data_IF_787298340524
#
_entry.id   IF_787298340524
#
_cell.length_a   1.000
_cell.length_b   1.000
_cell.length_c   1.000
_cell.angle_alpha   90.00
_cell.angle_beta   90.00
_cell.angle_gamma   90.00
#
_symmetry.space_group_name_H-M   'P 1'
#
loop_
_entity.id
_entity.type
_entity.pdbx_description
1 polymer ?
#
# COMPACT_ATOMS: atom_id res chain seq x y z
N UNK A 1 -15.69 10.22 23.43
CA UNK A 1 -14.89 9.92 22.27
C UNK A 1 -13.39 9.74 22.60
N UNK A 2 -12.98 8.48 22.27
CA UNK A 2 -11.50 8.34 22.68
C UNK A 2 -10.43 9.26 21.96
N UNK A 3 -10.20 10.12 22.43
CA UNK A 3 -9.14 11.12 21.56
C UNK A 3 -8.07 10.41 20.45
N UNK A 4 -7.92 9.18 20.15
CA UNK A 4 -6.69 8.47 19.83
C UNK A 4 -7.50 8.11 18.62
N UNK A 5 -8.90 7.81 18.78
CA UNK A 5 -10.23 7.80 17.60
C UNK A 5 -10.22 9.02 16.56
N UNK A 6 -10.16 9.63 17.79
CA UNK A 6 -11.01 11.40 16.61
C UNK A 6 -9.41 11.67 15.84
N UNK A 7 -8.31 11.37 16.23
CA UNK A 7 -7.08 12.10 15.71
C UNK A 7 -6.62 11.24 14.34
N UNK A 8 -7.72 9.88 14.70
CA UNK A 8 -7.50 8.84 13.71
C UNK A 8 -8.13 9.23 12.22
N UNK A 9 -9.46 9.71 12.71
CA UNK A 9 -10.19 9.66 11.89
C UNK A 9 -9.85 11.37 10.81
N UNK A 10 -9.88 12.20 11.88
CA UNK A 10 -9.41 13.46 11.32
C UNK A 10 -8.24 13.36 10.58
N UNK A 11 -7.01 12.73 10.96
CA UNK A 11 -5.90 12.95 10.27
C UNK A 11 -5.96 12.00 8.67
N UNK A 12 -6.23 10.70 8.92
CA UNK A 12 -6.85 10.23 7.88
C UNK A 12 -7.92 10.83 6.56
N UNK A 13 -8.88 11.35 7.19
CA UNK A 13 -9.95 12.77 6.26
C UNK A 13 -8.94 13.27 5.27
N UNK A 14 -8.52 14.22 6.25
CA UNK A 14 -7.10 14.92 5.88
C UNK A 14 -6.46 14.65 4.93
N UNK A 15 -5.75 13.80 5.04
CA UNK A 15 -4.37 13.10 3.98
C UNK A 15 -5.86 12.58 2.88
N UNK A 16 -6.47 12.29 2.40
CA UNK A 16 -7.38 11.75 1.74
C UNK A 16 -8.07 12.59 1.48
N UNK A 17 -8.46 13.87 1.61
CA UNK A 17 -8.99 15.15 0.81
C UNK A 17 -7.86 16.12 0.47
N UNK A 18 -6.69 15.98 0.95
CA UNK A 18 -5.47 16.45 0.03
C UNK A 18 -5.12 15.89 -0.86
N UNK A 19 -5.09 14.31 -0.78
CA UNK A 19 -4.61 13.60 -1.98
C UNK A 19 -6.08 13.80 -2.92
N UNK A 20 -7.00 13.61 -2.70
CA UNK A 20 -7.89 13.80 -3.77
C UNK A 20 -7.80 14.94 -4.26
N UNK A 21 -8.04 16.50 -3.46
CA UNK A 21 -7.72 17.11 -4.24
C UNK A 21 -6.17 17.45 -5.23
N UNK A 22 -5.26 16.89 -4.99
CA UNK A 22 -4.09 16.80 -5.84
C UNK A 22 -4.50 16.07 -6.89
N UNK A 23 -4.91 15.03 -6.59
CA UNK A 23 -5.23 13.92 -7.48
C UNK A 23 -6.83 14.37 -8.61
N UNK A 24 -7.29 15.15 -8.47
CA UNK A 24 -8.33 15.82 -8.85
C UNK A 24 -8.06 16.82 -10.05
N UNK A 25 -6.88 18.01 -9.13
CA UNK A 25 -6.09 18.68 -10.43
C UNK A 25 -5.02 18.11 -10.97
N UNK A 26 -4.68 16.94 -11.07
CA UNK A 26 -3.79 16.11 -12.18
C UNK A 26 -4.43 15.13 -13.40
N UNK A 27 -6.02 16.02 -13.20
CA UNK A 27 -6.98 15.10 -14.19
C UNK A 27 -7.89 13.96 -13.67
N UNK A 28 -8.89 13.41 -14.55
CA UNK A 28 -9.89 12.46 -14.04
C UNK A 28 -9.12 11.05 -14.00
N UNK A 29 -8.49 10.82 -14.49
CA UNK A 29 -7.93 9.55 -14.34
C UNK A 29 -7.30 8.89 -13.00
N UNK A 30 -6.14 10.08 -12.41
CA UNK A 30 -5.59 9.77 -11.12
C UNK A 30 -6.91 9.86 -9.36
N UNK A 31 -7.71 11.16 -10.48
CA UNK A 31 -8.98 10.87 -9.24
C UNK A 31 -9.90 9.78 -8.74
N UNK A 32 -10.08 9.01 -10.13
CA UNK A 32 -11.11 8.16 -9.85
C UNK A 32 -10.21 6.83 -9.74
N UNK A 33 -8.89 6.85 -9.70
CA UNK A 33 -7.92 5.69 -9.26
C UNK A 33 -7.97 5.66 -7.73
N UNK A 34 -7.77 7.16 -7.32
CA UNK A 34 -8.06 7.00 -6.39
C UNK A 34 -9.44 6.76 -5.30
N UNK A 35 -10.40 7.22 -5.73
CA UNK A 35 -11.55 6.95 -5.35
C UNK A 35 -12.06 5.56 -5.31
N UNK A 36 -11.07 4.70 -6.28
CA UNK A 36 -11.82 3.79 -6.59
C UNK A 36 -11.01 2.59 -5.50
N UNK A 37 -9.62 3.05 -5.17
CA UNK A 37 -9.21 2.62 -4.01
C UNK A 37 -9.96 2.48 -2.64
N UNK A 38 -10.66 4.06 -2.26
CA UNK A 38 -11.13 3.79 -1.16
C UNK A 38 -12.11 2.81 -1.38
N UNK A 39 -13.17 2.65 -2.59
CA UNK A 39 -14.20 1.98 -2.70
C UNK A 39 -13.73 0.18 -2.07
N UNK A 40 -12.24 0.30 -2.79
CA UNK A 40 -11.76 -1.31 -2.82
C UNK A 40 -11.65 -1.49 -1.56
N UNK A 41 -10.99 -0.30 -0.18
CA UNK A 41 -10.96 -0.52 1.23
C UNK A 41 -12.27 -0.46 1.61
N UNK A 42 -13.45 -0.26 1.44
CA UNK A 42 -14.25 -0.73 1.90
C UNK A 42 -14.74 -1.84 1.49
N UNK A 43 -14.98 -2.02 0.11
CA UNK A 43 -15.48 -3.70 -0.34
C UNK A 43 -14.83 -4.84 0.96
N UNK A 44 -13.47 -4.68 0.98
CA UNK A 44 -12.31 -4.77 1.24
C UNK A 44 -13.49 -5.42 2.82
N UNK A 45 -12.77 -4.21 3.88
CA UNK A 45 -13.61 -4.68 4.92
C UNK A 45 -14.92 -5.02 4.99
N UNK A 46 -15.94 -4.31 4.47
CA UNK A 46 -17.39 -5.21 4.16
C UNK A 46 -17.67 -6.30 3.68
N UNK A 47 -16.81 -6.76 2.72
CA UNK A 47 -16.71 -8.52 2.32
C UNK A 47 -16.16 -9.43 3.94
N UNK A 48 -14.74 -8.76 4.22
CA UNK A 48 -14.79 -9.80 5.52
C UNK A 48 -15.28 -9.63 6.83
N UNK A 49 -16.56 -8.88 7.09
CA UNK A 49 -16.91 -8.76 7.89
C UNK A 49 -18.67 -9.33 7.49
N UNK A 50 -18.88 -9.73 6.20
CA UNK A 50 -20.07 -10.38 6.02
C UNK A 50 -19.99 -11.80 6.04
N UNK A 51 -18.55 -11.99 5.12
CA UNK A 51 -18.30 -13.26 4.66
C UNK A 51 -17.18 -14.42 5.85
N UNK A 52 -16.44 -13.44 6.35
CA UNK A 52 -15.53 -14.21 6.59
C UNK A 52 -15.67 -14.37 8.58
N UNK A 53 -16.54 -12.98 8.75
CA UNK A 53 -16.54 -12.48 10.22
C UNK A 53 -15.08 -12.78 11.20
N UNK A 54 -13.70 -12.24 10.58
CA UNK A 54 -12.71 -12.72 11.10
C UNK A 54 -12.41 -11.53 12.34
N UNK A 55 -12.63 -10.24 12.02
CA UNK A 55 -12.63 -9.55 13.34
C UNK A 55 -14.04 -8.22 13.11
N UNK A 56 -14.20 -7.69 14.32
CA UNK A 56 -15.59 -6.53 14.26
C UNK A 56 -14.48 -5.15 14.86
N UNK A 57 -15.05 -4.30 14.21
CA UNK A 57 -14.89 -2.52 14.75
C UNK A 57 -14.56 -2.50 15.92
N UNK A 58 -14.62 -1.23 17.03
CA UNK A 58 -14.76 -0.37 17.56
C UNK A 58 -16.40 0.20 17.12
N UNK A 59 -17.34 0.35 18.03
CA UNK A 59 -18.79 1.76 17.88
C UNK A 59 -18.56 2.79 18.12
N UNK A 60 -16.79 3.12 18.32
CA UNK A 60 -16.68 4.41 18.68
C UNK A 60 -15.94 5.03 17.23
N UNK A 61 -16.13 4.54 16.12
CA UNK A 61 -15.93 5.66 15.20
C UNK A 61 -16.90 5.91 14.69
N UNK A 62 -16.77 7.36 14.24
CA UNK A 62 -17.44 8.79 14.13
C UNK A 62 -18.44 8.04 13.03
N UNK A 63 -17.86 7.58 11.91
CA UNK A 63 -18.52 7.52 10.37
C UNK A 63 -18.19 6.01 9.77
N UNK A 64 -19.64 5.36 9.80
CA UNK A 64 -19.54 3.73 9.36
C UNK A 64 -20.66 3.50 8.16
N UNK A 65 -20.04 2.65 7.22
CA UNK A 65 -20.62 2.23 6.11
C UNK A 65 -21.01 0.89 6.44
N UNK A 66 -22.49 0.75 7.11
CA UNK A 66 -23.14 -0.55 7.54
C UNK A 66 -21.59 -0.57 9.03
N UNK A 67 -20.67 -2.19 8.75
CA UNK A 67 -20.16 -2.38 9.71
C UNK A 67 -18.59 -2.06 9.63
N UNK A 68 -18.10 -1.49 8.04
CA UNK A 68 -16.69 -0.56 8.06
C UNK A 68 -16.83 0.75 8.39
N UNK A 69 -15.39 1.30 9.36
CA UNK A 69 -15.64 3.01 9.41
C UNK A 69 -15.18 3.26 8.18
N UNK A 70 -16.09 4.66 7.78
CA UNK A 70 -15.66 5.02 6.33
C UNK A 70 -13.81 5.47 6.02
N UNK A 71 -13.78 5.90 7.32
CA UNK A 71 -11.93 6.02 7.50
C UNK A 71 -10.85 5.28 7.24
N UNK A 72 -11.59 3.77 7.37
CA UNK A 72 -10.68 2.52 6.87
C UNK A 72 -10.21 3.00 5.44
N UNK A 73 -11.95 2.98 4.67
CA UNK A 73 -11.39 2.58 3.47
C UNK A 73 -10.69 3.93 2.94
N UNK A 74 -10.94 4.94 3.44
CA UNK A 74 -10.05 6.24 2.94
C UNK A 74 -8.44 5.93 3.54
N UNK A 75 -8.20 5.67 4.52
CA UNK A 75 -6.82 4.47 4.97
C UNK A 75 -6.07 4.07 3.93
N UNK A 76 -6.99 3.20 3.46
CA UNK A 76 -6.51 2.45 2.26
C UNK A 76 -6.17 2.89 1.09
N UNK A 77 -7.05 4.05 0.73
CA UNK A 77 -6.63 4.73 -0.85
C UNK A 77 -6.30 5.17 -0.54
N UNK A 78 -4.98 5.89 0.31
CA UNK A 78 -3.81 6.91 0.48
C UNK A 78 -2.97 5.68 0.69
N UNK A 79 -3.00 4.50 1.35
CA UNK A 79 -1.67 3.47 1.24
C UNK A 79 -1.79 3.05 -0.01
N UNK A 80 -2.52 2.70 -0.64
CA UNK A 80 -2.29 1.81 -2.53
C UNK A 80 -1.88 2.99 -2.89
N UNK A 81 -2.83 4.47 -3.16
CA UNK A 81 -2.13 5.30 -4.16
C UNK A 81 -0.69 5.93 -3.69
N UNK A 82 -0.08 5.84 -2.33
CA UNK A 82 1.17 6.11 -1.93
C UNK A 82 2.24 5.06 -2.47
N UNK A 83 2.02 4.24 -2.66
CA UNK A 83 2.39 2.46 -2.79
C UNK A 83 2.96 2.93 -4.26
N UNK A 84 2.02 2.62 -5.41
CA UNK A 84 1.79 2.93 -6.61
C UNK A 84 2.98 4.36 -6.97
N UNK A 85 2.66 5.34 -6.36
CA UNK A 85 3.14 6.66 -6.38
C UNK A 85 4.81 6.22 -5.95
N UNK A 86 4.99 5.84 -5.21
CA UNK A 86 6.35 5.59 -4.74
C UNK A 86 7.29 4.37 -5.98
N UNK A 87 6.70 3.66 -6.16
CA UNK A 87 6.82 2.72 -6.76
C UNK A 87 7.49 3.38 -8.46
N UNK A 88 6.45 3.99 -9.00
CA UNK A 88 6.62 4.64 -10.05
C UNK A 88 7.22 5.84 -10.44
N UNK A 89 7.51 5.91 -9.09
CA UNK A 89 8.92 7.35 -8.91
C UNK A 89 10.25 6.47 -8.97
N UNK A 90 10.58 4.99 -8.36
CA UNK A 90 11.62 4.68 -8.32
C UNK A 90 11.66 4.28 -10.10
N UNK A 91 10.96 4.00 -11.00
CA UNK A 91 10.49 3.73 -11.99
C UNK A 91 10.71 2.11 -12.23
N UNK A 92 10.16 1.30 -11.38
CA UNK A 92 10.06 -0.38 -11.43
C UNK A 92 9.29 -0.64 -12.70
N UNK A 93 9.71 -1.80 -13.56
CA UNK A 93 9.13 -2.46 -14.51
C UNK A 93 7.61 -2.88 -13.99
N UNK A 94 7.20 -2.06 -15.14
CA UNK A 94 5.26 -2.20 -14.89
C UNK A 94 4.71 -3.94 -14.30
N UNK A 95 5.43 -5.21 -15.23
CA UNK A 95 5.37 -6.81 -14.31
C UNK A 95 5.62 -6.61 -13.13
N UNK A 96 6.55 -6.16 -12.58
CA UNK A 96 6.93 -5.84 -11.04
C UNK A 96 6.60 -4.55 -10.34
N UNK A 97 5.33 -3.97 -10.52
CA UNK A 97 5.29 -2.88 -9.81
C UNK A 97 4.22 -3.51 -8.94
N UNK A 98 3.09 -3.92 -9.35
CA UNK A 98 2.13 -4.54 -7.81
C UNK A 98 3.15 -5.29 -6.85
N UNK A 99 3.96 -5.98 -7.22
CA UNK A 99 5.07 -6.65 -5.99
C UNK A 99 5.34 -5.68 -5.27
N UNK A 100 6.70 -4.76 -5.67
CA UNK A 100 7.11 -3.27 -5.37
C UNK A 100 5.81 -2.83 -3.95
N UNK A 101 4.64 -2.29 -4.91
CA UNK A 101 3.82 -1.73 -4.54
C UNK A 101 3.23 -2.56 -3.02
N UNK A 102 2.90 -3.97 -2.78
CA UNK A 102 2.49 -4.68 -1.83
C UNK A 102 3.28 -4.45 -0.98
N UNK A 103 4.78 -4.66 -0.67
CA UNK A 103 5.81 -4.47 0.05
C UNK A 103 6.12 -3.19 0.74
N UNK A 104 5.86 -2.39 0.12
CA UNK A 104 5.59 -0.74 0.72
C UNK A 104 4.29 -1.03 1.18
N UNK A 105 3.12 -1.48 1.05
CA UNK A 105 2.10 -0.81 2.16
C UNK A 105 2.36 -2.18 3.37
N UNK A 106 2.69 -3.37 3.21
CA UNK A 106 2.78 -4.35 4.23
C UNK A 106 3.76 -3.99 5.40
N UNK A 107 4.81 -3.14 4.95
CA UNK A 107 5.62 -2.25 5.51
C UNK A 107 4.72 -1.49 6.53
N UNK A 108 3.90 -0.99 6.17
CA UNK A 108 3.05 -0.47 7.26
C UNK A 108 2.67 -1.18 8.39
N UNK A 109 1.70 -1.87 7.75
CA UNK A 109 0.73 -2.92 8.62
C UNK A 109 1.40 -3.86 9.61
N UNK A 110 2.54 -4.36 8.93
CA UNK A 110 3.38 -5.70 10.61
C UNK A 110 3.70 -4.68 11.79
N UNK A 111 3.20 -3.16 12.35
CA UNK A 111 3.37 -2.64 13.40
C UNK A 111 1.61 -2.19 13.86
N UNK A 112 1.09 -1.16 12.81
CA UNK A 112 0.15 -0.87 13.27
C UNK A 112 -1.24 -1.54 13.69
N UNK A 113 -1.44 -2.99 12.69
CA UNK A 113 -2.37 -3.79 13.10
C UNK A 113 -2.19 -4.48 14.51
N UNK A 114 -1.19 -4.86 15.28
CA UNK A 114 -0.40 -5.66 16.38
C UNK A 114 -1.73 -3.84 17.48
N UNK A 115 -1.14 -2.46 17.26
CA UNK A 115 -1.39 -1.35 17.96
C UNK A 115 -2.38 -1.44 17.81
N UNK A 116 -3.06 -1.27 16.94
CA UNK A 116 -4.45 -1.19 16.82
C UNK A 116 -5.78 -1.97 17.18
N UNK A 117 -5.34 -3.20 17.55
CA UNK A 117 -6.27 -4.15 17.86
C UNK A 117 -5.81 -4.02 19.54
N UNK A 118 -4.61 -3.32 20.24
CA UNK A 118 -4.56 -3.29 22.03
C UNK A 118 -5.04 -1.87 22.16
N UNK A 119 -5.24 -0.46 21.37
CA UNK A 119 -5.76 0.48 21.44
C UNK A 119 -7.36 0.51 21.17
N UNK A 120 -7.72 -1.41 21.01
CA UNK A 120 -9.55 -1.18 20.93
C UNK A 120 -10.02 -1.16 19.74
N UNK A 121 -8.91 -0.32 18.51
CA UNK A 121 -9.84 0.00 16.92
C UNK A 121 -10.97 -1.25 16.02
N UNK A 122 -10.12 -2.11 16.54
CA UNK A 122 -10.64 -3.73 16.40
C UNK A 122 -10.64 -4.87 17.23
N UNK A 123 -10.72 -6.08 17.14
CA UNK A 123 -11.22 -7.10 17.62
C UNK A 123 -10.74 -8.80 17.05
N UNK A 124 -9.83 -8.73 16.68
CA UNK A 124 -10.15 -10.27 16.05
C UNK A 124 -10.79 -11.58 16.93
N UNK A 125 -11.19 -12.56 15.94
CA UNK A 125 -12.24 -14.04 16.82
C UNK A 125 -11.27 -14.57 17.08
N UNK A 126 -11.13 -15.36 18.11
CA UNK A 126 -10.75 -16.91 18.22
C UNK A 126 -9.38 -16.73 18.08
N UNK A 127 -8.11 -15.15 18.14
CA UNK A 127 -7.28 -15.13 18.65
C UNK A 127 -6.74 -14.40 20.02
N UNK A 128 -6.24 -14.83 20.53
CA UNK A 128 -5.41 -14.19 21.65
C UNK A 128 -4.62 -12.83 21.43
N UNK A 129 -3.73 -12.19 22.59
CA UNK A 129 -3.15 -11.20 22.23
C UNK A 129 -1.50 -11.72 21.93
N UNK A 130 -1.46 -13.14 22.95
CA UNK A 130 0.03 -13.61 22.32
C UNK A 130 0.42 -14.55 21.40
N UNK A 131 -1.19 -15.01 20.45
CA UNK A 131 -1.24 -15.77 19.25
C UNK A 131 -0.55 -15.15 17.75
N UNK A 132 -0.51 -15.53 17.04
CA UNK A 132 0.05 -15.06 15.73
C UNK A 132 1.11 -14.08 15.94
N UNK A 133 1.02 -12.84 15.13
CA UNK A 133 1.85 -11.97 15.22
C UNK A 133 1.66 -10.53 16.14
N UNK A 134 1.87 -10.69 17.56
CA UNK A 134 1.38 -10.07 18.55
C UNK A 134 -0.28 -9.83 18.10
N UNK A 135 -1.16 -10.85 18.41
CA UNK A 135 -2.09 -10.92 18.93
C UNK A 135 -2.92 -10.83 17.03
N UNK A 136 -2.08 -10.53 16.22
CA UNK A 136 -2.77 -10.37 14.90
C UNK A 136 -2.98 -11.57 14.17
N UNK A 137 -3.92 -12.19 13.32
CA UNK A 137 -3.68 -13.34 12.09
C UNK A 137 -2.74 -13.74 11.12
N UNK A 138 -2.10 -14.22 10.85
CA UNK A 138 -0.64 -14.46 10.24
C UNK A 138 -1.89 -14.37 8.55
N UNK A 139 -2.90 -14.99 8.46
CA UNK A 139 -3.71 -14.51 7.08
C UNK A 139 -3.73 -13.18 6.79
N UNK A 140 -4.08 -12.30 7.81
CA UNK A 140 -4.27 -11.10 7.64
C UNK A 140 -3.22 -10.43 7.02
N UNK A 141 -1.73 -10.70 7.41
CA UNK A 141 -0.43 -10.32 6.30
C UNK A 141 -0.01 -10.59 5.09
N UNK A 142 -0.74 -11.99 5.38
CA UNK A 142 -0.84 -12.95 3.73
C UNK A 142 -1.76 -11.98 2.92
N UNK A 143 -2.86 -11.93 3.30
CA UNK A 143 -4.20 -11.04 2.80
C UNK A 143 -3.64 -9.51 1.97
N UNK A 144 -2.80 -8.83 3.13
CA UNK A 144 -2.12 -7.70 2.67
C UNK A 144 -1.20 -7.46 1.26
N UNK A 145 -0.50 -8.36 1.35
CA UNK A 145 0.49 -8.95 0.15
C UNK A 145 -0.39 -8.45 -1.05
N UNK A 146 -1.25 -9.00 -1.11
CA UNK A 146 -1.99 -9.33 -2.30
C UNK A 146 -3.57 -8.42 -2.20
N UNK A 147 -4.09 -7.67 -1.14
CA UNK A 147 -4.71 -6.32 -1.53
C UNK A 147 -3.98 -5.85 -2.57
N UNK A 148 -3.40 -4.81 -1.87
CA UNK A 148 -2.28 -3.84 -2.72
C UNK A 148 -1.42 -4.48 -4.06
N UNK A 149 -1.55 -5.73 -3.91
CA UNK A 149 -1.00 -6.39 -5.83
C UNK A 149 -2.33 -6.51 -6.23
N UNK A 150 -3.19 -7.05 -5.83
CA UNK A 150 -4.21 -7.16 -7.17
C UNK A 150 -4.83 -5.88 -7.19
N UNK A 151 -5.60 -4.84 -6.61
CA UNK A 151 -5.77 -3.68 -6.99
C UNK A 151 -5.00 -2.78 -7.97
N UNK A 152 -3.72 -2.86 -7.60
CA UNK A 152 -2.32 -2.63 -8.26
C UNK A 152 -2.29 -3.24 -9.70
N UNK A 153 -2.57 -4.60 -10.07
CA UNK A 153 -2.56 -5.31 -11.58
C UNK A 153 -3.70 -4.81 -12.20
N UNK A 154 -5.04 -4.51 -11.96
CA UNK A 154 -6.24 -4.18 -12.21
C UNK A 154 -6.29 -2.70 -12.70
N UNK A 155 -5.86 -2.03 -11.68
CA UNK A 155 -5.45 -0.41 -11.45
C UNK A 155 -4.66 0.11 -13.19
N UNK A 156 -3.19 -0.55 -12.85
CA UNK A 156 -2.27 -0.09 -14.07
C UNK A 156 -2.91 -0.91 -15.51
N UNK A 157 -3.54 -2.51 -15.59
CA UNK A 157 -4.42 -2.63 -16.79
C UNK A 157 -4.55 -1.64 -17.12
N UNK A 158 -5.86 -0.88 -16.81
CA UNK A 158 -6.97 0.03 -17.35
C UNK A 158 -6.00 1.54 -17.53
N UNK A 159 -5.03 1.96 -16.82
CA UNK A 159 -4.45 2.98 -16.86
C UNK A 159 -3.73 2.82 -18.32
N UNK A 160 -2.79 1.94 -18.67
CA UNK A 160 -2.74 2.04 -19.85
C UNK A 160 -3.56 1.77 -21.18
N UNK A 161 -4.66 1.28 -21.22
CA UNK A 161 -5.43 1.41 -22.10
C UNK A 161 -6.39 2.48 -22.13
N UNK A 162 -6.46 3.47 -20.86
CA UNK A 162 -7.02 4.73 -21.14
C UNK A 162 -6.14 5.71 -21.58
N UNK A 163 -4.72 5.76 -21.62
CA UNK A 163 -3.97 6.92 -22.01
C UNK A 163 -3.68 6.52 -24.05
N UNK A 164 -4.61 5.41 -24.28
CA UNK A 164 -5.15 5.52 -25.64
C UNK A 164 -6.24 5.35 -25.99
N UNK A 165 -7.72 5.56 -25.77
CA UNK A 165 -8.54 5.57 -25.63
C UNK A 165 -9.29 6.26 -24.26
N UNK A 166 -9.64 7.75 -24.87
CA UNK A 166 -10.45 8.36 -24.09
C UNK A 166 -11.92 7.65 -23.43
N UNK A 167 -12.40 8.03 -22.35
CA UNK A 167 -13.72 7.61 -21.80
C UNK A 167 -13.06 6.26 -21.35
N UNK A 168 -11.64 5.87 -21.31
CA UNK A 168 -11.78 3.69 -20.64
C UNK A 168 -11.62 3.83 -19.28
N UNK A 169 -10.84 5.28 -18.90
CA UNK A 169 -10.50 6.06 -17.74
C UNK A 169 -11.90 5.48 -16.27
N UNK A 170 -12.97 5.84 -16.96
CA UNK A 170 -14.11 5.15 -16.00
C UNK A 170 -14.05 3.71 -15.65
N UNK A 171 -13.82 3.02 -16.47
CA UNK A 171 -13.38 1.53 -15.84
C UNK A 171 -12.43 1.67 -14.58
N UNK A 172 -11.85 2.48 -14.28
CA UNK A 172 -11.27 2.66 -13.05
C UNK A 172 -12.28 2.18 -11.83
N UNK A 173 -13.34 2.72 -11.71
CA UNK A 173 -14.59 2.66 -10.97
C UNK A 173 -14.86 1.06 -10.61
N UNK A 174 -14.98 0.40 -12.23
CA UNK A 174 -15.33 -1.18 -11.34
C UNK A 174 -13.71 -1.69 -11.34
N UNK A 175 -12.58 -1.50 -11.13
CA UNK A 175 -11.76 -2.14 -10.34
C UNK A 175 -11.76 -3.06 -8.91
N UNK A 176 -12.66 -2.04 -8.19
CA UNK A 176 -13.10 -3.05 -6.74
C UNK A 176 -12.90 -4.52 -7.26
N UNK A 177 -13.92 -4.66 -8.05
CA UNK A 177 -14.80 -6.27 -8.08
C UNK A 177 -13.58 -7.00 -8.65
N UNK A 178 -13.02 -6.80 -9.89
CA UNK A 178 -12.23 -7.24 -10.05
C UNK A 178 -10.84 -7.85 -9.00
N UNK A 179 -10.73 -6.72 -8.46
CA UNK A 179 -9.57 -6.99 -7.61
C UNK A 179 -9.96 -7.85 -6.13
N UNK A 180 -10.77 -7.47 -5.72
CA UNK A 180 -11.50 -8.33 -4.51
C UNK A 180 -11.34 -9.86 -5.21
N UNK A 181 -11.79 -9.91 -6.60
CA UNK A 181 -12.13 -11.60 -6.82
C UNK A 181 -10.51 -12.22 -6.92
N UNK A 182 -9.38 -11.55 -7.27
CA UNK A 182 -8.06 -11.52 -7.28
C UNK A 182 -7.18 -12.14 -5.47
N UNK A 183 -8.03 -11.02 -4.98
CA UNK A 183 -7.57 -11.19 -3.47
C UNK A 183 -8.51 -12.55 -3.18
N UNK A 184 -9.19 -12.79 -3.20
CA UNK A 184 -10.17 -13.88 -2.59
C UNK A 184 -9.31 -15.16 -2.97
N UNK A 185 -9.15 -15.95 -4.73
CA UNK A 185 -8.53 -16.47 -5.10
C UNK A 185 -6.69 -16.53 -4.25
N UNK A 186 -6.36 -15.39 -4.05
CA UNK A 186 -4.89 -15.26 -3.58
C UNK A 186 -5.02 -15.81 -2.18
N UNK A 187 -6.26 -16.28 -1.68
CA UNK A 187 -6.69 -16.76 -0.10
C UNK A 187 -6.53 -18.47 -0.01
N UNK A 188 -6.62 -18.87 -1.44
CA UNK A 188 -7.27 -19.98 -1.71
C UNK A 188 -5.42 -20.70 -1.28
N UNK A 189 -4.66 -20.90 -1.82
CA UNK A 189 -3.28 -21.45 -1.24
C UNK A 189 -3.06 -21.64 0.51
N UNK A 190 -3.43 -20.60 1.21
CA UNK A 190 -3.16 -20.05 2.56
C UNK A 190 -4.42 -20.88 3.53
N UNK A 191 -5.53 -21.02 2.80
CA UNK A 191 -6.72 -21.40 3.40
C UNK A 191 -6.62 -22.85 3.15
N UNK A 192 -5.39 -23.61 1.88
CA UNK A 192 -5.61 -25.03 2.34
C UNK A 192 -4.25 -25.62 2.79
N UNK A 193 -3.45 -24.80 2.67
CA UNK A 193 -1.80 -25.17 3.38
C UNK A 193 -1.54 -24.96 5.08
N UNK A 194 -2.22 -24.04 5.40
CA UNK A 194 -2.16 -23.54 6.76
C UNK A 194 -2.06 -24.60 7.56
N UNK A 195 -4.15 -25.55 8.00
CA UNK A 195 -4.18 -26.25 8.37
C UNK A 195 -2.91 -27.55 8.57
N UNK A 196 -2.37 -27.75 7.42
CA UNK A 196 -1.20 -28.64 7.06
C UNK A 196 0.16 -28.06 7.84
N UNK A 197 0.71 -27.31 7.50
CA UNK A 197 1.98 -26.74 7.39
C UNK A 197 1.83 -25.90 9.17
N UNK A 198 0.91 -25.06 9.36
CA UNK A 198 1.56 -24.73 10.97
C UNK A 198 -0.40 -24.66 11.33
N UNK A 199 -1.01 -25.80 12.08
CA UNK A 199 -2.06 -25.94 12.63
C UNK A 199 -2.30 -25.25 13.69
N UNK A 200 -3.15 -24.52 13.69
CA UNK A 200 -3.48 -23.47 14.69
C UNK A 200 -4.49 -22.42 15.13
N UNK A 201 -4.62 -21.82 15.38
CA UNK A 201 -5.48 -20.38 15.76
C UNK A 201 -4.60 -19.16 15.38
N UNK A 202 -4.67 -18.44 13.97
CA UNK A 202 -4.21 -17.38 14.11
C UNK A 202 -2.61 -17.62 13.12
N UNK A 203 -2.56 -19.30 13.56
CA UNK A 203 -1.00 -19.61 12.97
C UNK A 203 -1.07 -19.54 11.17
N UNK A 204 0.13 -19.67 10.77
CA UNK A 204 0.53 -19.52 9.02
C UNK A 204 1.72 -18.81 9.18
N UNK A 205 2.19 -18.53 10.00
CA UNK A 205 2.80 -17.32 9.85
C UNK A 205 4.64 -17.63 9.38
N UNK A 206 4.76 -19.10 9.29
CA UNK A 206 5.79 -19.89 8.38
C UNK A 206 5.30 -19.57 7.21
N UNK A 207 4.28 -19.43 6.72
CA UNK A 207 3.62 -19.49 4.86
C UNK A 207 4.00 -18.19 4.78
N UNK A 208 3.68 -17.00 6.20
CA UNK A 208 3.39 -15.41 5.43
C UNK A 208 4.55 -15.48 5.53
N UNK A 209 5.48 -15.51 6.28
CA UNK A 209 7.55 -15.22 6.01
C UNK A 209 7.56 -15.41 5.02
N UNK A 210 7.17 -16.94 4.23
CA UNK A 210 7.60 -17.46 2.98
C UNK A 210 7.48 -16.78 1.85
N UNK A 211 5.70 -16.21 1.70
CA UNK A 211 5.43 -14.99 1.17
C UNK A 211 6.27 -14.00 0.73
N UNK A 212 6.17 -13.47 1.82
CA UNK A 212 6.78 -12.05 2.36
C UNK A 212 8.27 -11.98 2.06
N UNK A 213 9.25 -13.19 2.12
CA UNK A 213 10.13 -13.43 1.74
C UNK A 213 10.67 -13.14 -0.04
N UNK A 214 9.35 -14.08 -0.38
CA UNK A 214 9.45 -14.30 -1.88
C UNK A 214 9.06 -12.85 -2.67
N UNK A 215 7.75 -11.81 -2.09
CA UNK A 215 7.71 -10.59 -2.51
C UNK A 215 8.94 -9.62 -2.38
N UNK A 216 9.69 -9.60 -1.06
CA UNK A 216 10.58 -8.71 -0.79
C UNK A 216 11.73 -8.82 -1.42
N UNK A 217 12.03 -10.25 -1.65
CA UNK A 217 12.96 -10.65 -2.96
C UNK A 217 13.00 -10.04 -4.80
N UNK A 218 11.67 -10.48 -4.83
CA UNK A 218 11.55 -10.41 -6.21
C UNK A 218 11.13 -8.42 -6.30
N UNK A 219 10.73 -8.00 -5.35
CA UNK A 219 10.93 -6.17 -5.01
C UNK A 219 12.37 -5.51 -5.24
N UNK A 220 13.07 -6.51 -4.66
CA UNK A 220 14.44 -5.91 -4.49
C UNK A 220 15.22 -6.59 -6.03
N UNK A 221 14.69 -7.44 -6.19
CA UNK A 221 15.52 -7.75 -7.72
C UNK A 221 14.68 -7.06 -8.99
N UNK A 222 13.61 -6.38 -8.58
CA UNK A 222 12.70 -5.53 -9.73
C UNK A 222 13.69 -4.04 -9.45
N UNK A 223 13.77 -3.79 -8.32
CA UNK A 223 14.53 -2.26 -8.01
C UNK A 223 16.08 -2.48 -7.76
N UNK A 224 16.86 -2.99 -7.64
CA UNK A 224 18.01 -2.67 -8.07
C UNK A 224 18.80 -3.84 -8.92
N UNK A 225 17.53 -5.11 -9.47
CA UNK A 225 18.40 -6.10 -10.31
C UNK A 225 18.75 -5.64 -12.02
N UNK A 226 19.82 -6.31 -13.18
CA UNK A 226 19.47 -6.25 -14.53
C UNK A 226 18.89 -5.61 -15.11
N UNK A 227 17.50 -5.99 -14.68
CA UNK A 227 16.33 -5.62 -15.20
C UNK A 227 15.35 -4.98 -14.86
N UNK A 228 16.02 -3.58 -13.99
CA UNK A 228 15.71 -2.50 -13.72
C UNK A 228 15.01 -1.15 -15.12
N UNK A 229 13.70 -0.66 -15.01
CA UNK A 229 13.29 0.09 -15.85
C UNK A 229 14.21 1.17 -16.12
N UNK A 230 14.41 1.60 -17.25
CA UNK A 230 15.09 2.70 -17.68
C UNK A 230 13.81 3.95 -17.67
N UNK A 231 14.17 4.77 -16.99
CA UNK A 231 14.03 6.36 -16.07
C UNK A 231 12.94 6.70 -17.06
N UNK A 232 12.13 5.93 -17.80
CA UNK A 232 10.41 6.46 -18.80
C UNK A 232 9.88 6.59 -17.61
N UNK A 233 9.59 6.43 -16.45
CA UNK A 233 8.66 6.30 -15.69
C UNK A 233 7.50 7.95 -15.48
N UNK A 234 6.45 7.67 -15.42
CA UNK A 234 5.71 9.83 -15.47
C UNK A 234 6.51 9.95 -14.04
N UNK A 235 6.86 11.37 -14.43
CA UNK A 235 6.83 12.44 -13.94
C UNK A 235 5.88 12.33 -12.76
N UNK A 236 6.30 12.22 -11.25
CA UNK A 236 5.83 12.48 -10.05
C UNK A 236 5.58 13.58 -9.88
N UNK A 237 4.96 14.70 -9.70
CA UNK A 237 4.67 16.03 -9.05
C UNK A 237 5.58 15.62 -7.59
N UNK A 238 6.17 16.73 -6.86
CA UNK A 238 6.99 16.80 -5.98
C UNK A 238 6.38 16.77 -5.04
N UNK A 239 5.38 17.50 -4.98
CA UNK A 239 4.08 17.98 -4.12
C UNK A 239 3.40 16.40 -3.72
N UNK A 240 2.93 15.43 -4.58
CA UNK A 240 2.51 14.27 -4.71
C UNK A 240 3.82 13.09 -3.83
N UNK A 241 4.77 13.35 -4.24
CA UNK A 241 5.89 12.55 -3.10
C UNK A 241 5.88 13.08 -1.65
N UNK A 242 5.71 14.05 -1.43
CA UNK A 242 6.16 14.84 -0.38
C UNK A 242 4.36 14.33 0.24
N UNK A 243 3.16 14.50 0.07
CA UNK A 243 2.17 14.21 0.42
C UNK A 243 2.15 12.89 0.84
N UNK A 244 2.59 11.99 -0.30
CA UNK A 244 3.02 10.51 -0.04
C UNK A 244 4.21 10.14 1.53
N UNK A 245 5.19 10.21 1.56
CA UNK A 245 5.93 10.23 2.47
C UNK A 245 5.02 10.21 3.98
N UNK A 246 4.96 12.02 3.59
CA UNK A 246 4.11 12.63 4.79
C UNK A 246 3.02 11.85 5.40
N UNK A 247 2.35 11.23 4.71
CA UNK A 247 0.60 10.28 5.02
C UNK A 247 1.75 9.11 5.95
N UNK A 248 2.64 8.11 4.83
CA UNK A 248 3.23 6.99 5.26
C UNK A 248 4.28 7.56 6.97
N UNK A 249 4.90 7.87 7.31
CA UNK A 249 5.76 9.05 8.44
C UNK A 249 4.47 9.30 9.46
N UNK A 250 3.33 10.23 9.04
CA UNK A 250 2.39 10.12 10.18
C UNK A 250 1.59 8.90 10.57
N UNK A 251 1.50 7.98 9.84
CA UNK A 251 0.71 6.57 10.20
C UNK A 251 1.95 5.96 11.02
N UNK A 252 3.08 6.04 10.93
CA UNK A 252 4.06 5.29 11.59
C UNK A 252 3.81 6.04 13.43
N UNK A 253 4.28 7.26 13.35
CA UNK A 253 4.46 8.26 14.30
C UNK A 253 3.03 8.16 14.95
N UNK A 254 1.75 8.28 14.58
CA UNK A 254 0.39 7.88 14.69
C UNK A 254 0.43 6.77 16.11
N UNK A 255 1.12 6.05 15.10
CA UNK A 255 0.96 4.58 16.29
C UNK A 255 1.74 4.04 17.23
N UNK A 256 3.10 4.65 16.91
CA UNK A 256 4.24 4.88 17.94
C UNK A 256 3.79 5.97 18.92
N UNK A 257 3.50 6.83 18.95
CA UNK A 257 2.56 7.74 19.98
C UNK A 257 1.77 7.16 20.74
N UNK A 258 0.72 6.14 19.73
CA UNK A 258 -0.36 5.23 21.21
C UNK A 258 0.40 4.73 21.30
N UNK A 259 1.40 3.85 21.27
CA UNK A 259 1.87 2.78 21.91
C UNK A 259 2.43 3.09 23.66
N UNK A 260 3.31 4.62 23.37
CA UNK A 260 4.14 5.59 24.40
C UNK A 260 2.89 5.91 24.96
N UNK A 261 1.68 6.98 24.77
CA UNK A 261 0.74 7.14 25.35
C UNK A 261 -0.31 6.50 26.24
N UNK A 262 -0.78 5.45 25.66
CA UNK A 262 -1.06 4.29 26.48
C UNK A 262 -0.29 3.47 26.87
N UNK A 263 1.01 3.42 27.27
CA UNK A 263 2.09 2.83 28.28
C UNK A 263 2.27 1.57 27.42
N UNK A 264 1.41 1.05 26.80
CA UNK A 264 1.43 -0.28 25.98
C UNK A 264 2.73 -0.60 25.52
N UNK A 265 3.70 0.29 25.41
CA UNK A 265 5.11 0.13 24.57
C UNK A 265 6.31 0.27 26.34
N UNK A 266 5.77 -0.06 27.25
CA UNK A 266 6.33 -0.59 28.33
C UNK A 266 6.01 -2.13 28.04
N UNK A 267 4.97 -3.00 28.43
CA UNK A 267 4.32 -3.93 28.22
C UNK A 267 5.24 -4.81 26.83
N UNK A 268 5.02 -4.45 26.18
CA UNK A 268 5.51 -4.83 24.50
C UNK A 268 6.27 -3.97 23.59
N UNK A 269 8.02 -3.98 24.43
CA UNK A 269 8.92 -3.42 24.11
C UNK A 269 9.38 -3.89 22.89
N UNK A 270 9.20 -4.96 22.19
CA UNK A 270 9.50 -5.31 21.07
C UNK A 270 8.56 -5.07 19.69
N UNK A 271 7.42 -4.98 19.99
CA UNK A 271 6.67 -4.07 19.08
C UNK A 271 6.87 -2.42 18.80
N UNK A 272 7.48 -2.10 20.17
CA UNK A 272 7.60 -0.87 19.67
C UNK A 272 8.96 -0.58 18.78
N UNK A 273 10.07 -1.89 19.20
CA UNK A 273 11.49 -1.94 18.23
C UNK A 273 10.67 -1.74 17.09
N UNK A 274 9.67 -3.09 16.51
CA UNK A 274 9.60 -3.25 15.01
C UNK A 274 8.79 -1.95 14.43
N UNK A 275 8.22 -1.24 15.47
CA UNK A 275 7.63 0.27 14.86
C UNK A 275 8.61 1.21 14.61
N UNK A 276 9.62 1.37 15.70
CA UNK A 276 10.39 2.46 15.42
C UNK A 276 11.30 2.22 14.28
N UNK A 277 11.80 0.82 13.86
CA UNK A 277 12.41 -0.05 12.35
C UNK A 277 11.71 0.65 11.49
N UNK A 278 10.71 -0.37 11.49
CA UNK A 278 9.33 0.43 10.20
C UNK A 278 9.41 1.92 9.70
N UNK A 279 9.50 2.71 11.15
CA UNK A 279 9.34 4.00 10.56
C UNK A 279 10.93 4.86 10.11
N UNK A 280 12.00 4.01 10.85
CA UNK A 280 13.58 4.53 10.17
C UNK A 280 13.72 3.85 8.80
N UNK A 281 12.77 3.33 7.95
CA UNK A 281 12.98 2.42 6.92
C UNK A 281 12.38 3.80 5.65
N UNK A 282 11.46 4.54 6.33
CA UNK A 282 10.72 5.34 5.48
C UNK A 282 12.23 6.07 4.88
N UNK A 283 12.96 6.45 5.48
CA UNK A 283 14.29 7.43 5.50
C UNK A 283 15.41 6.96 3.74
N UNK A 284 15.58 5.83 4.17
CA UNK A 284 16.39 5.42 2.89
C UNK A 284 15.38 5.19 2.00
N UNK A 285 14.02 5.22 1.83
CA UNK A 285 13.14 4.58 0.88
C UNK A 285 13.02 5.88 0.43
N UNK A 286 12.82 6.84 0.72
CA UNK A 286 12.61 8.22 0.98
C UNK A 286 14.07 8.67 -0.39
N UNK A 287 15.35 8.41 0.26
CA UNK A 287 16.33 8.70 -0.29
C UNK A 287 17.05 8.36 -1.81
N UNK A 288 15.86 7.11 -1.89
CA UNK A 288 16.51 5.96 -3.07
C UNK A 288 15.01 7.06 -4.09
N UNK A 289 14.09 7.25 -3.92
CA UNK A 289 13.27 8.04 -4.19
C UNK A 289 13.46 9.25 -5.16
N UNK A 290 14.50 10.53 -4.32
CA UNK A 290 14.87 11.49 -4.62
C UNK A 290 16.10 11.58 -5.34
N UNK A 291 16.46 10.15 -5.48
CA UNK A 291 18.14 9.81 -6.00
C UNK A 291 17.87 9.33 -7.78
N UNK A 292 16.60 8.85 -7.55
CA UNK A 292 16.13 8.44 -8.79
C UNK A 292 15.11 8.89 -9.61
N UNK A 293 14.96 9.95 -8.71
CA UNK A 293 13.84 11.00 -9.28
C UNK A 293 15.27 12.31 -10.15
N UNK A 294 16.69 12.67 -9.53
CA UNK A 294 17.36 13.88 -10.01
C UNK A 294 18.42 12.64 -11.18
N UNK A 295 18.24 11.12 -11.08
CA UNK A 295 19.02 10.11 -12.63
C UNK A 295 18.31 10.66 -13.54
N UNK A 296 17.06 10.83 -13.55
CA UNK A 296 15.53 10.72 -14.50
C UNK A 296 15.63 12.29 -14.84
N UNK A 297 16.09 13.35 -14.38
CA UNK A 297 15.90 14.93 -14.67
C UNK A 297 17.61 14.97 -15.44
N UNK A 298 18.80 14.33 -14.93
CA UNK A 298 20.08 14.62 -15.80
C UNK A 298 19.59 13.90 -17.26
N UNK A 299 19.36 12.25 -17.49
CA UNK A 299 18.85 12.07 -18.14
C UNK A 299 18.34 12.57 -19.68
N UNK A 300 17.18 13.36 -18.82
CA UNK A 300 16.36 14.16 -19.75
C UNK A 300 17.07 15.42 -20.04
N UNK A 301 18.26 15.91 -19.41
CA UNK A 301 18.67 17.38 -19.56
C UNK A 301 19.67 17.32 -20.50
N UNK A 302 20.51 15.80 -20.88
CA UNK A 302 21.35 15.43 -21.88
C UNK A 302 21.06 16.35 -23.37
N UNK A 303 22.20 16.35 -23.91
CA UNK A 303 21.42 16.69 -25.58
C UNK A 303 21.56 15.60 -25.99
N UNK A 304 20.82 15.44 -26.95
CA UNK A 304 20.27 14.51 -27.26
C UNK A 304 21.73 14.73 -29.06
N UNK A 305 22.58 13.77 -28.71
CA UNK A 305 24.08 14.41 -29.81
C UNK A 305 23.02 13.89 -31.00
N UNK A 306 23.35 15.00 -32.00
CA UNK A 306 22.83 14.81 -33.20
C UNK A 306 23.36 14.17 -34.24
N UNK A 307 21.96 12.90 -34.38
CA UNK A 307 22.02 12.29 -35.42
C UNK A 307 22.23 12.92 -36.80
N UNK A 308 22.67 14.17 -36.52
CA UNK A 308 22.89 14.98 -38.06
C UNK A 308 24.04 14.92 -38.53
N UNK A 309 24.65 14.10 -38.68
CA UNK A 309 25.96 13.68 -39.05
C UNK A 309 26.36 12.54 -40.02
N UNK A 310 25.46 11.81 -40.89
CA UNK A 310 25.64 10.85 -41.48
C UNK A 310 25.22 10.91 -43.09
N UNK A 311 24.42 12.33 -43.78
CA UNK A 311 23.95 12.11 -44.93
C UNK A 311 24.69 13.54 -45.77
N UNK A 312 25.59 13.85 -45.64
CA UNK A 312 26.73 14.69 -46.37
C UNK A 312 27.50 14.17 -47.21
N UNK A 313 27.69 12.71 -47.40
CA UNK A 313 29.01 12.15 -48.63
C UNK A 313 28.79 11.39 -49.37
N UNK A 314 27.80 11.32 -50.04
CA UNK A 314 27.58 10.59 -51.82
C UNK A 314 27.11 11.19 -52.78
N UNK A 315 28.03 11.83 -53.27
CA UNK A 315 27.78 12.25 -54.86
C UNK A 315 28.97 13.01 -55.21
N UNK A 316 29.43 12.14 -56.54
CA UNK A 316 29.27 12.68 -58.00
C UNK A 316 28.48 11.67 -58.92
#
# INVERSE_FOLDING_TARGET
MNPLYLALELGAAAFFLIAAWLAFRRGRLPFLELVSAATFGLLLEEGDQLIFETYHYSSDFILAIDRAPLVIGLTWAVIIAGAMRITDAIGVRRRYAPVVDSVLAIMLDLAFDAVAIRIGLWTWRGIGPDQGWFGVPAGNFYAWLFVTFAFSVVTRAIRDRAVRRPGLEWAQLLVPLPAFAILLFSLVPFSILQPIVDPGVGEGLGLFAIALAAFVALAGWATWGPDRATPNGAQIAILDLRLTFLTRVGIHLFFVGALVVTGIAVHEPMLLVIALVLLALEAPLSALVRRRSRERERVADEPRADVAGTESAALP
#
